data_IF_342722920657
#
_entry.id   IF_342722920657
#
_cell.length_a   1.000
_cell.length_b   1.000
_cell.length_c   1.000
_cell.angle_alpha   90.00
_cell.angle_beta   90.00
_cell.angle_gamma   90.00
#
_symmetry.space_group_name_H-M   'P 1'
#
loop_
_entity.id
_entity.type
_entity.pdbx_description
1 polymer ?
#
# COMPACT_ATOMS: atom_id res chain seq x y z
N UNK A 1 -3.88 -3.54 -15.53
CA UNK A 1 -3.02 -2.61 -14.91
C UNK A 1 -3.77 -1.61 -14.46
N UNK A 2 -3.57 -1.74 -13.12
CA UNK A 2 -4.29 -0.03 -12.10
C UNK A 2 -3.12 0.88 -12.12
N UNK A 3 -3.95 2.20 -12.64
CA UNK A 3 -2.84 3.57 -12.56
C UNK A 3 -2.68 3.59 -11.33
N UNK A 4 -1.50 3.89 -11.22
CA UNK A 4 -1.27 5.06 -9.86
C UNK A 4 -0.25 6.01 -10.05
N UNK A 5 -0.69 7.54 -9.31
CA UNK A 5 0.70 8.49 -9.08
C UNK A 5 1.69 8.35 -7.85
N UNK A 6 1.34 7.38 -6.99
CA UNK A 6 2.00 7.00 -5.75
C UNK A 6 2.33 5.49 -5.68
N UNK A 7 3.26 4.62 -5.43
CA UNK A 7 3.48 3.64 -4.42
C UNK A 7 4.31 4.15 -3.16
N UNK A 8 4.06 3.19 -2.30
CA UNK A 8 4.65 2.58 -0.94
C UNK A 8 4.97 1.40 -1.18
N UNK A 9 6.12 0.65 -0.92
CA UNK A 9 6.48 -0.42 -0.90
C UNK A 9 7.53 -0.78 -0.03
N UNK A 10 8.17 -2.28 0.14
CA UNK A 10 8.58 -2.77 1.07
C UNK A 10 8.05 -2.21 2.81
N UNK A 11 6.83 -2.31 2.60
CA UNK A 11 6.64 -1.98 4.42
C UNK A 11 6.15 -3.23 4.60
N UNK A 12 6.68 -3.26 6.26
CA UNK A 12 6.73 -4.46 7.15
C UNK A 12 5.60 -4.62 7.23
N UNK A 13 4.70 -3.76 7.86
CA UNK A 13 3.54 -4.51 8.27
C UNK A 13 2.59 -2.93 8.12
N UNK A 14 1.91 -3.59 7.17
CA UNK A 14 0.26 -2.52 6.99
C UNK A 14 -0.71 -2.94 7.29
N UNK A 15 -1.57 -1.77 8.24
CA UNK A 15 -2.49 -2.29 8.52
C UNK A 15 -3.47 -1.12 7.95
N UNK A 16 -4.70 -2.12 7.59
CA UNK A 16 -6.03 -1.74 6.75
C UNK A 16 -7.18 -0.72 7.86
N UNK A 17 -7.26 -1.81 8.96
CA UNK A 17 -8.06 -1.68 10.01
C UNK A 17 -9.63 -2.19 9.45
N UNK A 18 -9.55 -3.34 8.48
CA UNK A 18 -9.61 -4.06 7.54
C UNK A 18 -9.91 -5.49 7.94
N UNK A 19 -10.70 -5.97 8.25
CA UNK A 19 -10.45 -7.52 8.91
C UNK A 19 -10.35 -8.58 7.74
N UNK A 20 -11.36 -7.70 6.73
CA UNK A 20 -10.89 -9.18 5.62
C UNK A 20 -9.92 -8.65 4.78
N UNK A 21 -8.80 -7.64 4.68
CA UNK A 21 -7.91 -7.70 3.90
C UNK A 21 -6.39 -8.69 4.58
N UNK A 22 -6.35 -8.94 6.05
CA UNK A 22 -5.50 -9.29 6.43
C UNK A 22 -5.06 -10.06 7.89
N UNK A 23 -4.84 -10.28 8.62
CA UNK A 23 -4.55 -10.83 9.82
C UNK A 23 -5.09 -10.58 11.15
N UNK A 24 -5.99 -11.10 11.74
CA UNK A 24 -6.50 -9.63 13.05
C UNK A 24 -7.47 -9.36 12.95
N UNK A 25 -8.37 -8.36 13.51
CA UNK A 25 -9.23 -7.66 13.59
C UNK A 25 -8.89 -6.29 13.22
N UNK A 26 -7.38 -6.08 13.22
CA UNK A 26 -6.90 -4.99 12.22
C UNK A 26 -6.98 -4.78 11.06
N UNK A 27 -6.85 -6.04 10.56
CA UNK A 27 -6.23 -6.63 8.92
C UNK A 27 -5.00 -5.93 8.59
N UNK A 28 -3.69 -6.74 9.74
CA UNK A 28 -2.43 -6.80 8.82
C UNK A 28 -1.69 -7.06 7.64
N UNK A 29 -1.27 -6.80 6.94
CA UNK A 29 -0.26 -7.31 5.87
C UNK A 29 1.11 -6.79 5.99
N UNK A 30 1.38 -8.44 6.15
CA UNK A 30 2.99 -8.53 6.22
C UNK A 30 3.55 -8.13 4.95
N UNK A 31 4.57 -7.56 4.82
CA UNK A 31 5.77 -7.80 3.61
C UNK A 31 4.86 -6.72 2.22
N UNK A 32 4.33 -5.91 2.47
CA UNK A 32 2.87 -4.93 2.01
C UNK A 32 3.64 -4.28 0.93
N UNK A 33 2.52 -3.27 -0.10
CA UNK A 33 2.78 -2.49 -0.77
C UNK A 33 1.13 -1.76 -0.92
N UNK A 34 1.00 -0.48 -0.82
CA UNK A 34 -0.31 -0.05 -1.37
C UNK A 34 0.28 1.42 -2.60
N UNK A 35 -0.78 1.23 -3.46
CA UNK A 35 -0.82 2.41 -4.36
C UNK A 35 -1.83 3.36 -4.62
N UNK A 36 -1.82 4.54 -4.92
CA UNK A 36 -2.81 5.54 -4.78
C UNK A 36 -2.79 6.40 -6.29
N UNK A 37 -3.66 6.69 -6.60
CA UNK A 37 -4.05 7.79 -7.97
C UNK A 37 -4.77 8.61 -7.01
N UNK A 38 -4.78 10.10 -7.20
CA UNK A 38 -5.34 11.06 -7.24
C UNK A 38 -5.99 11.25 -5.91
N UNK A 39 -4.91 11.12 -4.82
CA UNK A 39 -5.55 10.76 -3.45
C UNK A 39 -6.46 9.89 -2.72
N UNK A 40 -6.87 9.13 -3.77
CA UNK A 40 -7.50 7.56 -3.20
C UNK A 40 -6.40 6.05 -3.68
N UNK A 41 -7.10 5.33 -2.31
CA UNK A 41 -6.15 3.98 -2.66
C UNK A 41 -6.80 3.44 -3.90
N UNK A 42 -6.21 2.91 -4.89
CA UNK A 42 -6.13 1.89 -5.52
C UNK A 42 -5.86 0.83 -5.66
N UNK A 43 -4.88 0.09 -5.18
CA UNK A 43 -4.39 -0.82 -4.84
C UNK A 43 -3.72 -1.56 -3.31
N UNK A 44 -3.87 -2.40 -3.09
CA UNK A 44 -3.03 -2.55 -1.55
C UNK A 44 -2.74 -4.59 -2.03
N UNK A 45 -1.65 -5.07 -1.30
CA UNK A 45 -0.93 -5.81 -1.45
C UNK A 45 0.47 -6.90 -1.31
N UNK A 46 0.91 -7.67 -1.63
CA UNK A 46 2.14 -7.75 -1.02
C UNK A 46 3.44 -7.33 -2.07
N UNK A 47 4.51 -6.34 -1.29
CA UNK A 47 5.50 -6.00 -2.15
C UNK A 47 5.66 -6.34 -3.20
N UNK A 48 6.20 -7.77 -3.51
CA UNK A 48 6.27 -8.28 -4.68
C UNK A 48 5.66 -8.57 -5.75
N UNK A 49 4.56 -7.94 -5.57
CA UNK A 49 3.33 -8.08 -6.82
C UNK A 49 2.64 -6.64 -7.54
N UNK A 50 3.60 -5.07 -6.48
CA UNK A 50 3.30 -4.04 -7.08
C UNK A 50 3.27 -4.26 -8.55
N UNK A 51 4.36 -4.31 -8.73
CA UNK A 51 5.27 -4.04 -10.34
C UNK A 51 4.10 -5.03 -11.25
N UNK A 52 3.54 -5.65 -11.12
CA UNK A 52 2.66 -6.39 -11.97
C UNK A 52 1.28 -6.14 -12.72
N UNK A 53 0.63 -5.43 -11.07
CA UNK A 53 -0.70 -4.54 -10.67
C UNK A 53 -0.74 -3.19 -11.24
N UNK A 54 0.57 -2.23 -10.92
CA UNK A 54 0.13 -1.14 -11.18
C UNK A 54 0.85 -0.65 -11.94
N UNK A 55 0.45 0.26 -13.43
CA UNK A 55 1.05 0.73 -13.89
C UNK A 55 1.64 2.11 -13.72
N UNK A 56 2.79 2.91 -13.42
CA UNK A 56 3.03 4.34 -13.36
C UNK A 56 2.31 4.88 -13.53
N UNK A 57 1.80 6.47 -13.78
CA UNK A 57 1.58 7.68 -14.19
C UNK A 57 3.26 7.72 -14.42
N UNK A 58 2.68 9.08 -15.25
CA UNK A 58 3.63 9.80 -15.45
C UNK A 58 4.16 11.10 -14.15
N UNK A 59 5.56 11.30 -14.01
CA UNK A 59 5.58 11.99 -12.95
C UNK A 59 5.55 10.92 -11.16
N UNK A 60 4.79 9.84 -11.43
CA UNK A 60 4.13 9.15 -10.08
C UNK A 60 5.83 8.91 -9.24
N UNK A 61 5.40 8.99 -8.06
CA UNK A 61 6.28 8.87 -6.89
C UNK A 61 6.49 7.07 -6.13
N UNK A 62 7.65 7.02 -6.20
CA UNK A 62 7.39 5.26 -5.65
C UNK A 62 8.75 6.01 -4.62
N UNK A 63 8.28 5.01 -3.38
CA UNK A 63 8.52 5.42 -2.19
C UNK A 63 8.77 3.65 -1.24
N UNK A 64 10.17 3.77 -0.66
CA UNK A 64 10.99 2.51 -0.24
C UNK A 64 10.31 2.88 1.29
N UNK A 65 9.25 2.35 2.18
CA UNK A 65 9.26 2.16 3.25
C UNK A 65 10.67 1.96 4.48
N UNK A 66 11.02 0.77 3.70
CA UNK A 66 12.30 0.23 4.53
C UNK A 66 11.99 -0.54 5.69
N UNK A 67 11.08 -1.52 5.63
CA UNK A 67 10.50 -2.50 6.16
C UNK A 67 9.52 -1.66 7.28
N UNK A 68 9.59 -0.71 7.78
CA UNK A 68 8.47 0.48 8.70
C UNK A 68 6.48 -0.30 8.70
N UNK A 69 6.20 0.37 10.25
CA UNK A 69 5.08 0.03 9.90
C UNK A 69 4.08 1.51 8.89
N UNK A 70 3.22 0.93 8.69
CA UNK A 70 2.01 1.74 7.97
C UNK A 70 1.14 1.78 8.31
N UNK A 71 0.40 2.90 8.79
CA UNK A 71 -1.03 2.96 9.01
C UNK A 71 -1.50 3.81 8.84
N UNK A 72 -3.08 3.75 8.81
CA UNK A 72 -3.95 4.83 8.52
C UNK A 72 -3.82 6.37 9.04
N UNK A 73 -3.92 7.84 8.75
CA UNK A 73 -3.58 8.77 9.33
C UNK A 73 -4.14 8.75 10.86
N UNK A 74 -4.31 9.47 11.87
CA UNK A 74 -4.82 9.57 12.86
C UNK A 74 -5.47 10.59 13.11
N UNK A 75 -6.86 10.87 13.52
CA UNK A 75 -7.95 11.07 13.32
C UNK A 75 -8.28 11.92 14.97
N UNK A 76 -8.29 13.41 15.17
CA UNK A 76 -8.18 14.00 16.16
C UNK A 76 -10.01 14.75 16.03
#
# INVERSE_FOLDING_TARGET
MIQADLVVHGIGQLVTCEAGQGEGPLGVLEQAAVASRHGQIVWVGPTGRWLRRVRLAEGARVLDAGGRCVVPGFVD
#
